data_IF_572990209132
#
_entry.id   IF_572990209132
#
_cell.length_a   1.000
_cell.length_b   1.000
_cell.length_c   1.000
_cell.angle_alpha   90.00
_cell.angle_beta   90.00
_cell.angle_gamma   90.00
#
_symmetry.space_group_name_H-M   'P 1'
#
loop_
_entity.id
_entity.type
_entity.pdbx_description
1 polymer ?
#
# COMPACT_ATOMS: atom_id res chain seq x y z
N UNK A 1 -22.47 38.76 -17.81
CA UNK A 1 -22.34 38.54 -16.11
C UNK A 1 -23.54 38.08 -16.06
N UNK A 2 -23.91 36.68 -15.60
CA UNK A 2 -22.62 35.88 -14.79
C UNK A 2 -23.09 34.07 -14.87
N UNK A 3 -22.32 33.34 -15.09
CA UNK A 3 -22.36 31.79 -15.16
C UNK A 3 -22.12 31.21 -14.09
N UNK A 4 -22.88 31.87 -13.25
CA UNK A 4 -22.91 31.03 -11.92
C UNK A 4 -23.83 30.57 -10.92
N UNK A 5 -24.93 30.12 -11.73
CA UNK A 5 -26.23 29.71 -11.52
C UNK A 5 -26.75 27.94 -12.00
N UNK A 6 -25.89 27.61 -12.39
CA UNK A 6 -25.78 26.46 -13.45
C UNK A 6 -25.45 25.13 -12.55
N UNK A 7 -25.29 25.14 -11.59
CA UNK A 7 -24.35 23.84 -10.45
C UNK A 7 -25.49 23.66 -9.25
N UNK A 8 -26.73 24.34 -9.28
CA UNK A 8 -27.34 24.23 -7.84
C UNK A 8 -28.38 23.09 -8.04
N UNK A 9 -28.65 22.76 -9.14
CA UNK A 9 -29.69 21.77 -9.53
C UNK A 9 -29.32 20.22 -9.82
N UNK A 10 -27.77 19.82 -9.21
CA UNK A 10 -27.55 18.34 -9.84
C UNK A 10 -26.85 17.64 -8.51
N UNK A 11 -28.77 17.43 -7.67
CA UNK A 11 -28.56 16.60 -6.34
C UNK A 11 -30.05 15.79 -6.38
N UNK A 12 -30.59 15.57 -7.30
CA UNK A 12 -31.43 14.40 -7.81
C UNK A 12 -31.28 13.98 -9.12
N UNK A 13 -31.61 12.30 -9.02
CA UNK A 13 -31.21 11.21 -9.72
C UNK A 13 -29.81 11.48 -9.43
N UNK A 14 -29.78 9.90 -9.03
CA UNK A 14 -29.66 8.33 -9.87
C UNK A 14 -29.77 7.59 -8.19
N UNK A 15 -31.56 7.22 -7.74
CA UNK A 15 -31.77 5.98 -7.60
C UNK A 15 -32.09 5.24 -9.19
N UNK A 16 -31.55 3.94 -9.06
CA UNK A 16 -31.60 2.71 -10.11
C UNK A 16 -30.80 2.82 -10.87
N UNK A 17 -29.85 1.47 -10.10
CA UNK A 17 -29.38 0.63 -10.94
C UNK A 17 -28.59 -0.61 -10.24
N UNK A 18 -29.05 -1.22 -9.68
CA UNK A 18 -28.78 -2.19 -8.68
C UNK A 18 -28.27 -3.51 -9.87
N UNK A 19 -26.64 -3.79 -9.80
CA UNK A 19 -26.19 -5.08 -10.67
C UNK A 19 -25.40 -6.03 -9.78
N UNK A 20 -26.31 -7.18 -9.32
CA UNK A 20 -25.21 -8.08 -8.74
C UNK A 20 -23.86 -8.72 -9.54
N UNK A 21 -22.61 -8.63 -8.72
CA UNK A 21 -22.17 -9.56 -9.06
C UNK A 21 -21.48 -9.67 -7.64
N UNK A 22 -20.69 -11.10 -7.59
CA UNK A 22 -20.94 -11.62 -6.20
C UNK A 22 -19.54 -12.14 -5.70
N UNK A 23 -19.39 -11.92 -4.33
CA UNK A 23 -18.94 -12.71 -3.24
C UNK A 23 -17.14 -12.62 -3.26
N UNK A 24 -16.14 -11.25 -2.87
CA UNK A 24 -15.81 -12.12 -1.49
C UNK A 24 -15.34 -10.82 -0.70
N UNK A 25 -15.81 -10.56 0.63
CA UNK A 25 -16.14 -9.54 1.42
C UNK A 25 -14.80 -8.78 1.83
N UNK A 26 -14.57 -7.37 1.83
CA UNK A 26 -13.89 -6.05 2.32
C UNK A 26 -15.17 -5.28 3.00
N UNK A 27 -15.70 -5.91 4.24
CA UNK A 27 -16.12 -4.92 4.90
C UNK A 27 -15.86 -3.51 5.57
N UNK A 28 -15.04 -2.35 4.64
CA UNK A 28 -15.13 -1.61 4.96
C UNK A 28 -15.95 -0.61 4.24
N UNK A 29 -17.03 0.37 4.78
CA UNK A 29 -17.74 1.24 3.98
C UNK A 29 -16.02 1.90 2.78
N UNK A 30 -15.90 1.43 1.71
CA UNK A 30 -15.44 1.57 1.31
C UNK A 30 -15.62 3.05 0.51
N UNK A 31 -14.56 3.72 1.09
CA UNK A 31 -13.71 5.12 0.57
C UNK A 31 -12.83 4.71 -0.42
N UNK A 32 -14.12 4.89 -1.44
CA UNK A 32 -13.28 5.22 -3.35
C UNK A 32 -11.90 6.05 -3.00
N UNK A 33 -10.84 5.26 -3.05
CA UNK A 33 -9.84 5.96 -3.47
C UNK A 33 -9.75 6.54 -4.73
N UNK A 34 -9.76 7.85 -4.14
CA UNK A 34 -9.79 8.72 -5.47
C UNK A 34 -8.37 9.12 -6.19
N UNK A 35 -8.40 9.17 -7.64
CA UNK A 35 -6.95 9.72 -8.20
C UNK A 35 -6.46 10.88 -7.10
N UNK A 36 -7.21 11.46 -6.82
CA UNK A 36 -6.95 13.01 -5.96
C UNK A 36 -5.84 12.55 -4.81
N UNK A 37 -6.73 11.26 -3.85
CA UNK A 37 -5.88 10.72 -2.82
C UNK A 37 -4.99 10.26 -2.87
N UNK A 38 -4.48 9.75 -3.93
CA UNK A 38 -3.39 9.00 -5.02
C UNK A 38 -1.76 9.84 -4.55
N UNK A 39 -2.48 10.84 -5.27
CA UNK A 39 -1.81 12.28 -5.64
C UNK A 39 -1.34 13.04 -4.44
N UNK A 40 -1.94 13.11 -4.18
CA UNK A 40 -2.13 13.65 -2.49
C UNK A 40 -0.71 13.42 -1.34
N UNK A 41 -0.83 11.73 -1.89
CA UNK A 41 -0.06 11.24 -0.75
C UNK A 41 1.20 11.25 -1.64
N UNK A 42 1.43 10.78 -2.94
CA UNK A 42 2.44 10.49 -3.39
C UNK A 42 3.34 12.06 -3.08
N UNK A 43 2.58 12.92 -3.60
CA UNK A 43 3.07 14.56 -2.93
C UNK A 43 3.71 14.89 -1.88
N UNK A 44 2.87 13.70 -0.72
CA UNK A 44 3.58 14.08 0.57
C UNK A 44 4.57 13.17 1.08
N UNK A 45 5.13 12.55 -0.16
CA UNK A 45 6.42 11.66 -0.22
C UNK A 45 7.60 13.01 -0.26
N UNK A 46 6.86 13.71 -1.11
CA UNK A 46 8.27 14.98 -1.56
C UNK A 46 8.37 16.07 -0.30
N UNK A 47 7.38 16.09 0.69
CA UNK A 47 7.30 17.03 1.98
C UNK A 47 8.81 17.35 2.75
N UNK A 48 8.90 18.36 2.87
CA UNK A 48 9.86 18.76 4.08
C UNK A 48 9.83 18.19 4.94
N UNK A 49 8.25 18.28 5.82
CA UNK A 49 7.86 17.85 7.28
C UNK A 49 8.03 15.92 6.97
N UNK A 50 8.91 15.98 7.45
CA UNK A 50 9.04 14.37 8.40
C UNK A 50 7.85 13.56 8.52
N UNK A 51 7.27 14.12 9.35
CA UNK A 51 6.00 13.82 10.08
C UNK A 51 4.60 12.87 8.53
N UNK A 52 5.02 14.27 7.72
CA UNK A 52 4.00 14.01 6.72
C UNK A 52 4.20 13.34 5.58
N UNK A 53 6.00 13.21 5.67
CA UNK A 53 6.50 11.90 4.46
C UNK A 53 6.05 10.71 4.62
N UNK A 54 6.57 10.05 6.42
CA UNK A 54 6.64 9.04 6.69
C UNK A 54 4.79 8.34 6.87
N UNK A 55 4.30 9.36 7.24
CA UNK A 55 2.87 9.38 7.21
C UNK A 55 1.85 8.56 5.89
N UNK A 56 2.47 9.14 4.59
CA UNK A 56 2.03 9.50 3.72
C UNK A 56 2.44 7.91 2.92
N UNK A 57 4.10 8.09 3.40
CA UNK A 57 4.44 6.01 3.01
C UNK A 57 3.61 5.42 3.71
N UNK A 58 3.72 5.48 4.53
CA UNK A 58 2.48 4.28 5.69
C UNK A 58 1.28 4.47 4.76
N UNK A 59 0.70 4.70 4.80
CA UNK A 59 -0.83 5.26 3.90
C UNK A 59 -0.59 4.60 2.76
N UNK A 60 0.30 5.01 1.89
CA UNK A 60 0.47 4.24 0.55
C UNK A 60 0.86 2.44 0.45
N UNK A 61 1.40 2.61 1.80
CA UNK A 61 1.37 0.95 2.27
C UNK A 61 0.04 -0.08 2.10
N UNK A 62 -0.43 1.05 3.49
CA UNK A 62 -1.51 0.39 3.84
C UNK A 62 -2.83 0.11 2.98
N UNK A 63 -2.89 1.49 1.54
CA UNK A 63 -3.65 1.55 0.68
C UNK A 63 -3.23 0.14 -0.62
N UNK A 64 -1.77 -0.18 -0.20
CA UNK A 64 -1.56 -1.12 -1.57
C UNK A 64 -1.54 0.03 -2.88
N UNK A 65 -1.12 0.72 -2.72
CA UNK A 65 -0.73 1.61 -4.27
C UNK A 65 0.97 1.26 -4.80
N UNK A 66 0.33 0.48 -5.90
CA UNK A 66 1.54 -0.17 -6.69
C UNK A 66 2.23 1.12 -7.76
N UNK A 67 1.42 2.33 -7.85
CA UNK A 67 2.31 3.36 -8.17
C UNK A 67 3.19 4.61 -7.61
N UNK A 68 3.35 3.99 -6.06
CA UNK A 68 4.20 4.35 -4.82
C UNK A 68 5.34 3.78 -4.77
N UNK A 69 5.60 2.69 -5.73
CA UNK A 69 7.01 1.65 -5.36
C UNK A 69 7.86 2.83 -5.61
N UNK A 70 8.10 3.03 -6.82
CA UNK A 70 9.26 3.68 -7.39
C UNK A 70 9.62 4.53 -6.20
N UNK A 71 8.88 5.74 -5.87
CA UNK A 71 8.67 6.73 -5.31
C UNK A 71 9.31 6.21 -3.79
N UNK A 72 8.68 5.25 -3.50
CA UNK A 72 8.87 4.37 -1.78
C UNK A 72 10.82 3.82 -1.97
N UNK A 73 10.96 3.08 -3.03
CA UNK A 73 11.82 2.67 -3.65
C UNK A 73 13.30 3.70 -3.70
N UNK A 74 13.05 4.75 -3.73
CA UNK A 74 13.75 6.06 -3.92
C UNK A 74 14.05 6.61 -2.31
N UNK A 75 12.73 6.62 -1.49
CA UNK A 75 12.99 7.14 -0.29
C UNK A 75 13.69 5.66 0.85
N UNK A 76 13.65 4.67 0.47
CA UNK A 76 14.44 3.39 1.01
C UNK A 76 15.70 3.40 0.98
N UNK A 77 16.04 4.09 -0.19
CA UNK A 77 17.80 4.06 -1.22
C UNK A 77 18.23 5.83 -0.33
N UNK A 78 17.45 6.70 -0.71
CA UNK A 78 18.40 8.09 -0.70
C UNK A 78 18.21 9.07 0.01
N UNK A 79 17.06 8.96 1.31
CA UNK A 79 16.85 9.39 2.43
C UNK A 79 18.09 9.09 3.45
N UNK A 80 18.50 10.11 4.22
CA UNK A 80 19.23 10.45 5.20
C UNK A 80 18.35 9.89 6.35
N UNK A 81 17.86 9.91 6.86
CA UNK A 81 16.63 9.35 8.03
C UNK A 81 16.32 7.90 8.08
N UNK A 82 16.84 7.38 9.36
CA UNK A 82 16.30 5.57 9.39
C UNK A 82 14.86 5.93 9.39
N UNK A 83 14.07 6.77 10.26
CA UNK A 83 12.18 6.64 10.31
C UNK A 83 12.18 6.83 8.83
N UNK A 84 12.87 7.48 7.84
CA UNK A 84 11.82 7.53 6.80
C UNK A 84 12.17 5.99 6.00
N UNK A 85 13.27 5.62 5.75
CA UNK A 85 13.95 4.47 5.02
C UNK A 85 13.16 3.26 6.15
N UNK A 86 12.62 3.38 6.94
CA UNK A 86 11.98 2.03 7.52
C UNK A 86 10.54 2.18 7.43
N UNK A 87 10.30 3.05 7.41
CA UNK A 87 8.27 3.68 6.90
C UNK A 87 8.21 3.13 5.57
N UNK A 88 9.11 3.41 4.04
CA UNK A 88 9.48 3.01 3.16
C UNK A 88 9.30 1.58 3.15
N UNK A 89 10.11 0.90 3.71
CA UNK A 89 10.45 -0.65 3.65
C UNK A 89 9.12 -1.73 4.27
N UNK A 90 8.36 -0.70 5.07
CA UNK A 90 6.94 -1.65 5.69
C UNK A 90 5.87 -1.05 4.50
N UNK A 91 6.21 0.27 3.93
CA UNK A 91 4.93 0.43 3.15
C UNK A 91 5.21 -0.89 1.97
N UNK A 92 6.57 -0.66 0.95
CA UNK A 92 6.79 -1.67 0.32
C UNK A 92 6.45 -3.26 0.71
N UNK A 93 6.72 -3.65 1.96
CA UNK A 93 6.50 -5.12 2.29
C UNK A 93 4.99 -4.84 2.12
N UNK A 94 3.75 -4.14 2.58
CA UNK A 94 2.35 -4.21 2.82
C UNK A 94 1.85 -3.88 0.95
N UNK A 95 2.62 -3.68 -0.15
CA UNK A 95 2.05 -3.17 -0.84
C UNK A 95 2.61 -5.00 -1.86
N UNK A 96 3.11 -5.78 -1.58
CA UNK A 96 2.99 -7.22 -1.86
C UNK A 96 3.48 -7.66 -2.99
N UNK A 97 4.14 -6.51 -3.90
CA UNK A 97 4.61 -7.00 -4.95
C UNK A 97 5.72 -7.94 -5.28
N UNK A 98 6.73 -8.79 -6.50
CA UNK A 98 7.55 -9.35 -6.72
C UNK A 98 8.57 -7.86 -6.41
N UNK A 99 8.61 -6.83 -6.94
CA UNK A 99 9.51 -5.35 -7.04
C UNK A 99 9.70 -5.29 -5.85
N UNK A 100 8.48 -4.64 -4.71
CA UNK A 100 8.48 -4.23 -3.46
C UNK A 100 9.31 -4.97 -2.71
N UNK A 101 8.83 -6.63 -2.65
CA UNK A 101 9.77 -7.66 -1.29
C UNK A 101 10.99 -7.69 -1.93
N UNK A 102 11.32 -7.37 -3.42
CA UNK A 102 12.84 -7.20 -4.00
C UNK A 102 13.36 -6.28 -2.88
N UNK A 103 12.94 -4.93 -2.87
CA UNK A 103 13.34 -3.87 -2.40
C UNK A 103 13.62 -3.83 -1.24
N UNK A 104 12.32 -4.45 -0.53
CA UNK A 104 12.73 -5.15 1.06
C UNK A 104 13.66 -5.76 1.45
N UNK A 105 13.84 -6.81 0.87
CA UNK A 105 15.07 -7.81 0.54
C UNK A 105 16.37 -7.26 0.59
N UNK A 106 16.61 -6.51 -0.23
CA UNK A 106 18.09 -5.77 -0.89
C UNK A 106 18.30 -4.42 0.39
N UNK A 107 17.42 -3.79 1.13
CA UNK A 107 17.59 -3.10 2.14
C UNK A 107 17.80 -4.12 3.03
N UNK A 108 17.65 -5.41 3.70
CA UNK A 108 17.96 -5.96 4.87
C UNK A 108 19.24 -6.38 4.53
N UNK A 109 19.92 -6.43 3.63
CA UNK A 109 21.35 -6.89 2.88
C UNK A 109 22.50 -6.18 3.36
N UNK A 110 21.76 -5.05 2.35
CA UNK A 110 22.44 -3.74 2.08
C UNK A 110 22.80 -2.43 2.62
N UNK A 111 21.54 -1.85 3.39
CA UNK A 111 21.52 -0.81 4.00
C UNK A 111 22.35 -0.57 5.05
N UNK A 112 22.87 0.68 5.32
CA UNK A 112 24.35 1.20 5.94
C UNK A 112 23.92 0.70 7.63
N UNK A 113 22.68 1.00 7.62
CA UNK A 113 22.18 1.48 9.13
C UNK A 113 21.71 -0.44 9.68
N UNK A 114 22.31 -0.69 10.33
CA UNK A 114 21.91 -1.65 11.13
C UNK A 114 20.74 -1.94 11.58
N UNK A 115 19.65 -0.77 12.08
CA UNK A 115 18.61 -0.92 12.89
C UNK A 115 17.87 -0.65 11.45
N UNK A 116 18.08 -0.14 10.29
CA UNK A 116 17.08 0.00 8.79
C UNK A 116 17.26 -1.83 7.94
N UNK A 117 18.43 -1.82 8.29
CA UNK A 117 18.53 -3.65 7.92
C UNK A 117 17.72 -4.68 8.58
N UNK A 118 17.74 -4.36 9.80
CA UNK A 118 17.56 -5.89 11.00
C UNK A 118 15.59 -5.57 10.41
N UNK A 119 15.04 -4.65 10.03
CA UNK A 119 13.82 -3.95 10.31
C UNK A 119 13.34 -4.78 9.21
N UNK A 120 14.17 -4.23 8.32
CA UNK A 120 13.87 -4.65 6.44
C UNK A 120 13.96 -6.20 6.36
N UNK A 121 14.82 -6.70 7.20
CA UNK A 121 14.69 -7.83 7.10
C UNK A 121 13.48 -8.86 7.52
N UNK A 122 13.06 -8.33 8.85
CA UNK A 122 11.98 -8.66 9.85
C UNK A 122 10.50 -8.68 8.64
N UNK A 123 10.61 -7.60 7.75
CA UNK A 123 9.53 -7.54 7.00
C UNK A 123 9.55 -8.94 5.96
N UNK A 124 10.22 -8.87 5.55
CA UNK A 124 10.72 -10.12 4.60
C UNK A 124 10.38 -11.07 4.69
N UNK A 125 11.34 -11.73 6.19
CA UNK A 125 11.04 -12.68 6.72
C UNK A 125 9.29 -13.03 7.25
N UNK A 126 8.70 -11.55 7.42
CA UNK A 126 7.10 -11.94 7.19
C UNK A 126 6.87 -12.29 6.38
N UNK A 127 6.86 -12.04 5.27
CA UNK A 127 6.61 -12.36 4.02
C UNK A 127 6.18 -13.23 3.52
N UNK A 128 7.35 -14.28 3.89
CA UNK A 128 7.94 -15.65 3.63
C UNK A 128 7.37 -16.58 4.17
N UNK A 129 7.07 -16.30 5.84
CA UNK A 129 6.02 -17.18 6.92
C UNK A 129 4.41 -17.15 6.23
N UNK A 130 4.14 -15.70 5.67
CA UNK A 130 2.83 -15.25 5.79
C UNK A 130 2.30 -16.26 4.09
N UNK A 131 3.68 -16.39 3.01
CA UNK A 131 3.50 -17.00 1.66
C UNK A 131 3.49 -18.55 2.16
N UNK A 132 4.23 -19.29 3.02
CA UNK A 132 4.49 -20.76 3.48
C UNK A 132 2.97 -21.15 4.03
N UNK A 133 2.40 -19.90 4.60
CA UNK A 133 0.60 -20.70 5.46
C UNK A 133 0.11 -20.43 4.27
N UNK A 134 -0.15 -19.91 3.22
CA UNK A 134 -0.70 -20.01 2.54
C UNK A 134 -0.74 -20.81 1.41
N UNK A 135 0.29 -21.62 1.06
CA UNK A 135 1.06 -22.82 0.71
C UNK A 135 0.42 -24.02 1.25
N UNK A 136 0.96 -24.31 2.43
CA UNK A 136 0.28 -25.05 3.45
C UNK A 136 -0.99 -25.57 3.21
N UNK A 137 -2.11 -24.48 3.41
CA UNK A 137 -3.62 -24.51 3.70
C UNK A 137 -4.59 -24.92 2.48
N UNK A 138 -3.71 -24.03 1.37
CA UNK A 138 -4.38 -24.69 0.14
C UNK A 138 -4.31 -26.36 -0.05
N UNK A 139 -3.02 -26.71 -0.15
CA UNK A 139 -3.07 -28.80 0.32
C UNK A 139 -4.03 -28.77 0.81
N UNK A 140 -3.92 -28.26 2.43
CA UNK A 140 -4.81 -29.16 3.05
C UNK A 140 -6.34 -29.20 2.86
N UNK A 141 -6.91 -27.95 2.33
CA UNK A 141 -8.31 -27.57 1.77
C UNK A 141 -8.50 -29.50 0.36
N UNK A 142 -7.50 -29.16 -0.51
CA UNK A 142 -7.53 -29.95 -1.55
C UNK A 142 -7.80 -31.46 -1.27
N UNK A 143 -6.97 -31.64 -0.11
CA UNK A 143 -7.08 -33.18 0.41
C UNK A 143 -7.88 -34.00 0.82
N UNK A 144 -9.12 -32.92 1.80
CA UNK A 144 -10.30 -33.42 2.17
C UNK A 144 -11.34 -33.54 1.33
N UNK A 145 -11.09 -32.40 0.03
CA UNK A 145 -12.32 -32.34 -0.90
C UNK A 145 -12.51 -33.06 -1.77
N UNK A 146 -11.56 -34.63 -1.39
CA UNK A 146 -11.42 -35.88 -2.71
C UNK A 146 -11.51 -37.11 -1.59
N UNK A 147 -11.74 -37.16 -0.73
CA UNK A 147 -12.52 -38.09 0.11
C UNK A 147 -13.84 -38.07 0.19
#
# INVERSE_FOLDING_TARGET
>A
MNRSFKYLLISAIFFSTQVLLSAADFDGDGEKITENTVLSLLEGLQSENMGLKTSSAYMLGELRIEEAIIPLMRMLKDSESEEERISAALALYKIETPLSINAVKRAGEFDDSQRVSKLATNFYNQYLRNKQRNDDSFTDSTYVSLK
#
